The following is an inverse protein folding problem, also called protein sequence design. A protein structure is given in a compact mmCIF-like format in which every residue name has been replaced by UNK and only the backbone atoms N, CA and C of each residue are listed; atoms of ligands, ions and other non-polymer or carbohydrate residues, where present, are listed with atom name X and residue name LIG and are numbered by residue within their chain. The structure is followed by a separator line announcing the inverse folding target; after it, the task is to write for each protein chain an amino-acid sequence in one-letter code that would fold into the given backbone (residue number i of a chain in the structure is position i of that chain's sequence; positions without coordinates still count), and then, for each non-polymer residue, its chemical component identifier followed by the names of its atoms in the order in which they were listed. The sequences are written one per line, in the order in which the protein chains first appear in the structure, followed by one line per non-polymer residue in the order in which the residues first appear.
data_IF_622258227790
#
_entry.id   IF_622258227790
#
_cell.length_a   1.000
_cell.length_b   1.000
_cell.length_c   1.000
_cell.angle_alpha   90.00
_cell.angle_beta   90.00
_cell.angle_gamma   90.00
#
_symmetry.space_group_name_H-M   'P 1'
#
loop_
_entity.id
_entity.type
_entity.pdbx_description
1 polymer ?
#
# COMPACT_ATOMS: atom_id res chain seq x y z
N UNK A 1 -2.49 50.02 27.53
CA UNK A 1 -2.76 49.17 26.55
C UNK A 1 -1.56 48.57 26.62
N UNK A 2 -1.10 47.56 27.45
CA UNK A 2 -0.36 46.73 27.50
C UNK A 2 0.29 45.64 26.82
N UNK A 3 0.78 45.78 25.36
CA UNK A 3 1.82 45.15 24.63
C UNK A 3 1.86 43.87 24.83
N UNK A 4 0.96 42.76 25.08
CA UNK A 4 1.60 41.34 25.27
C UNK A 4 2.42 41.30 24.16
N UNK A 5 3.62 41.19 23.61
CA UNK A 5 4.39 40.56 23.02
C UNK A 5 4.24 38.75 23.03
N UNK A 6 3.61 38.54 22.11
CA UNK A 6 3.62 36.78 22.01
C UNK A 6 4.76 36.36 21.92
N UNK A 7 5.66 35.94 22.60
CA UNK A 7 7.14 35.29 22.80
C UNK A 7 6.56 33.65 21.80
N UNK A 8 7.32 34.16 20.88
CA UNK A 8 7.07 33.14 19.04
C UNK A 8 8.03 31.72 19.81
N UNK A 9 7.67 31.06 20.14
CA UNK A 9 8.60 29.75 20.94
C UNK A 9 8.34 29.20 18.66
N UNK A 10 9.68 28.71 19.09
CA UNK A 10 9.81 28.53 17.46
C UNK A 10 9.64 26.56 17.99
N UNK A 11 8.86 26.23 17.15
CA UNK A 11 8.43 24.84 17.99
C UNK A 11 9.69 24.01 17.32
N UNK A 12 9.86 22.77 17.47
CA UNK A 12 11.61 22.24 17.19
C UNK A 12 10.94 21.23 15.72
N UNK A 13 11.60 21.52 14.99
CA UNK A 13 11.69 20.93 13.71
C UNK A 13 10.53 19.74 13.14
N UNK A 14 10.93 18.48 13.88
CA UNK A 14 9.45 17.61 13.82
C UNK A 14 8.39 17.59 13.81
N UNK A 15 8.21 18.52 15.30
CA UNK A 15 6.78 19.27 15.43
C UNK A 15 5.92 20.21 13.89
N UNK A 16 6.97 20.95 13.75
CA UNK A 16 6.37 22.16 12.66
C UNK A 16 6.17 20.95 11.31
N UNK A 17 7.11 20.47 10.93
CA UNK A 17 6.61 18.79 10.02
C UNK A 17 5.43 18.63 10.47
N UNK A 18 5.41 17.80 11.32
CA UNK A 18 4.33 16.69 11.26
C UNK A 18 2.73 17.93 11.29
N UNK A 19 3.05 19.29 12.13
CA UNK A 19 1.82 19.80 12.02
C UNK A 19 1.46 20.18 10.60
N UNK A 20 2.54 20.94 9.59
CA UNK A 20 1.99 20.92 8.11
C UNK A 20 1.67 19.91 7.55
N UNK A 21 1.93 18.51 7.52
CA UNK A 21 2.35 17.53 7.05
C UNK A 21 1.19 16.15 7.26
N UNK A 22 0.60 16.57 8.47
CA UNK A 22 0.13 15.35 9.46
C UNK A 22 -1.73 15.30 8.21
N UNK A 23 -1.95 15.56 7.49
CA UNK A 23 -3.26 15.14 6.72
C UNK A 23 -2.54 14.61 5.42
N UNK A 24 -1.54 14.60 5.13
CA UNK A 24 -1.13 13.74 3.90
C UNK A 24 0.02 12.23 4.61
N UNK A 25 -0.17 12.28 5.64
CA UNK A 25 0.47 11.30 6.10
C UNK A 25 0.06 9.76 5.34
N UNK A 26 -1.73 9.95 5.70
CA UNK A 26 -2.26 8.73 4.79
C UNK A 26 -1.77 8.84 3.41
N UNK A 27 -1.51 9.72 2.97
CA UNK A 27 -0.85 9.52 1.25
C UNK A 27 0.22 9.00 1.23
N UNK A 28 1.00 9.66 1.96
CA UNK A 28 2.42 9.24 2.06
C UNK A 28 2.86 7.53 2.15
N UNK A 29 2.09 7.20 3.18
CA UNK A 29 1.89 5.64 3.18
C UNK A 29 1.42 4.84 2.56
N UNK A 30 0.23 4.95 2.03
CA UNK A 30 -0.11 4.90 0.45
C UNK A 30 1.00 5.18 -0.67
N UNK A 31 0.92 5.85 -0.83
CA UNK A 31 2.46 6.31 -2.01
C UNK A 31 3.39 5.37 -2.01
N UNK A 32 4.30 4.78 -0.77
CA UNK A 32 5.25 3.85 -0.34
C UNK A 32 4.71 2.44 -0.99
N UNK A 33 3.28 2.17 -0.17
CA UNK A 33 2.97 0.84 -0.55
C UNK A 33 2.61 0.74 -1.72
N UNK A 34 2.20 1.41 -2.45
CA UNK A 34 2.06 2.00 -4.16
C UNK A 34 3.42 1.27 -4.86
N UNK A 35 4.43 2.23 -4.32
CA UNK A 35 5.95 1.70 -4.66
C UNK A 35 6.52 0.30 -4.59
N UNK A 36 5.93 -0.12 -3.31
CA UNK A 36 6.30 -1.94 -2.91
C UNK A 36 5.18 -2.69 -3.70
N UNK A 37 4.14 -2.20 -4.60
CA UNK A 37 3.14 -3.28 -4.88
C UNK A 37 3.85 -3.43 -7.06
N UNK A 38 4.09 -1.56 -7.00
CA UNK A 38 4.37 -1.98 -8.59
C UNK A 38 5.66 -1.27 -8.58
N UNK A 39 6.55 -0.64 -8.10
CA UNK A 39 7.86 -0.59 -8.90
C UNK A 39 8.68 -1.17 -8.58
N UNK A 40 8.77 -2.62 -7.96
CA UNK A 40 9.54 -3.50 -8.01
C UNK A 40 9.33 -4.81 -8.91
N UNK A 41 8.73 -4.84 -9.96
CA UNK A 41 8.29 -4.84 -11.31
C UNK A 41 9.45 -6.26 -11.42
N UNK A 42 9.64 -6.79 -12.23
CA UNK A 42 10.65 -7.70 -12.82
C UNK A 42 11.25 -6.89 -14.16
N UNK A 43 12.69 -5.89 -13.59
CA UNK A 43 13.25 -5.45 -14.39
C UNK A 43 14.99 -5.99 -14.85
N UNK A 44 14.96 -5.52 -16.07
CA UNK A 44 16.44 -5.93 -16.71
C UNK A 44 16.65 -4.38 -17.42
N UNK A 45 17.85 -4.02 -16.86
CA UNK A 45 18.58 -2.71 -17.56
C UNK A 45 19.50 -3.91 -18.59
N UNK A 46 19.22 -3.82 -20.18
CA UNK A 46 19.62 -4.44 -21.31
C UNK A 46 21.42 -3.31 -21.15
N UNK A 47 22.20 -4.73 -21.11
CA UNK A 47 23.70 -3.81 -20.61
C UNK A 47 24.27 -4.13 -19.60
N UNK A 48 23.71 -4.14 -18.71
CA UNK A 48 24.08 -4.51 -17.09
C UNK A 48 23.91 -6.18 -16.62
N UNK A 49 24.63 -6.34 -15.65
CA UNK A 49 23.78 -7.52 -15.14
C UNK A 49 22.91 -7.18 -13.81
N UNK A 50 22.34 -6.21 -13.72
CA UNK A 50 20.93 -6.11 -12.66
C UNK A 50 19.66 -6.18 -13.26
N UNK A 51 19.46 -7.42 -13.09
CA UNK A 51 18.17 -7.78 -13.09
C UNK A 51 17.20 -8.03 -12.05
N UNK A 52 16.18 -7.38 -11.65
CA UNK A 52 15.29 -7.03 -10.76
C UNK A 52 14.46 -8.22 -11.22
N UNK A 53 14.46 -9.53 -10.43
CA UNK A 53 13.04 -10.68 -10.47
C UNK A 53 12.68 -10.50 -9.34
N UNK A 54 11.52 -10.47 -9.55
CA UNK A 54 10.59 -10.13 -8.53
C UNK A 54 9.47 -11.17 -8.82
N UNK A 55 8.42 -10.65 -9.02
CA UNK A 55 6.54 -11.03 -8.70
C UNK A 55 6.54 -11.91 -10.27
N UNK A 56 6.32 -11.40 -10.96
CA UNK A 56 6.50 -12.18 -12.44
C UNK A 56 7.28 -13.69 -12.82
N UNK A 57 8.43 -13.23 -12.45
CA UNK A 57 9.81 -14.74 -12.39
C UNK A 57 9.10 -15.45 -11.02
N UNK A 58 8.70 -15.17 -9.70
CA UNK A 58 8.13 -16.01 -9.18
C UNK A 58 7.33 -16.62 -9.23
N UNK A 59 6.06 -15.88 -10.00
CA UNK A 59 4.74 -16.95 -10.21
C UNK A 59 4.95 -18.03 -11.42
N UNK A 60 6.08 -17.69 -12.23
CA UNK A 60 6.40 -18.19 -14.01
C UNK A 60 6.79 -19.72 -13.45
N UNK A 61 7.16 -20.12 -12.06
CA UNK A 61 7.58 -20.99 -11.34
C UNK A 61 6.30 -22.07 -11.12
N UNK A 62 5.54 -21.84 -11.24
CA UNK A 62 4.08 -22.45 -11.23
C UNK A 62 3.76 -23.57 -11.96
N UNK A 63 4.21 -22.91 -13.52
CA UNK A 63 4.17 -23.75 -14.83
C UNK A 63 2.85 -24.01 -14.80
N UNK A 64 2.08 -24.88 -15.20
CA UNK A 64 1.03 -24.74 -15.84
C UNK A 64 -0.18 -25.49 -15.00
N UNK A 65 0.24 -25.48 -13.87
CA UNK A 65 -1.08 -25.45 -12.70
C UNK A 65 -2.24 -24.47 -12.47
N UNK A 66 -3.15 -24.55 -11.89
CA UNK A 66 -4.18 -23.23 -11.64
C UNK A 66 -3.99 -22.28 -10.91
N UNK A 67 -2.70 -22.72 -10.11
CA UNK A 67 -1.77 -21.86 -9.50
C UNK A 67 -1.29 -20.61 -9.98
N UNK A 68 -0.58 -20.74 -11.24
CA UNK A 68 -0.21 -19.68 -12.10
C UNK A 68 -1.08 -19.07 -12.44
N UNK A 69 -2.42 -19.08 -12.78
CA UNK A 69 -3.26 -18.25 -13.28
C UNK A 69 -3.88 -17.30 -12.65
N UNK A 70 -4.29 -17.85 -11.56
CA UNK A 70 -4.91 -17.63 -9.86
C UNK A 70 -3.98 -16.32 -9.29
N UNK A 71 -2.25 -16.42 -9.41
CA UNK A 71 -1.44 -15.75 -8.68
C UNK A 71 -1.60 -14.45 -9.57
N UNK A 72 -1.53 -14.72 -10.99
CA UNK A 72 -1.20 -13.67 -11.92
C UNK A 72 -2.52 -12.81 -11.65
N UNK A 73 -3.66 -13.07 -11.84
CA UNK A 73 -5.12 -12.63 -11.50
C UNK A 73 -4.86 -11.63 -10.35
N UNK A 74 -3.98 -12.39 -9.28
CA UNK A 74 -4.62 -11.99 -8.20
C UNK A 74 -2.72 -10.43 -8.24
N UNK A 75 -1.96 -10.61 -8.66
CA UNK A 75 -0.73 -9.90 -8.90
C UNK A 75 -1.87 -8.73 -9.77
N UNK A 76 -2.83 -8.81 -10.67
CA UNK A 76 -3.10 -7.93 -11.61
C UNK A 76 -3.88 -6.96 -10.44
N UNK A 77 -4.62 -7.57 -9.81
CA UNK A 77 -5.67 -7.02 -8.75
C UNK A 77 -4.67 -5.93 -7.76
N UNK A 78 -4.03 -6.80 -7.30
CA UNK A 78 -3.09 -5.96 -6.29
C UNK A 78 -2.52 -4.91 -7.09
N UNK A 79 -2.05 -4.90 -8.44
CA UNK A 79 -1.50 -3.46 -8.84
C UNK A 79 -2.47 -2.57 -9.66
N UNK A 80 -3.48 -3.22 -9.94
CA UNK A 80 -4.77 -1.95 -10.38
C UNK A 80 -5.56 -1.12 -8.95
N UNK A 81 -5.32 -1.93 -8.30
CA UNK A 81 -6.11 -1.12 -6.58
C UNK A 81 -5.25 -0.68 -6.20
N UNK A 82 -3.78 -0.91 -5.90
CA UNK A 82 -2.57 0.16 -5.47
C UNK A 82 -2.55 1.40 -6.21
N UNK A 83 -2.92 1.35 -7.42
CA UNK A 83 -3.26 2.52 -8.29
C UNK A 83 -4.14 3.22 -7.63
N UNK A 84 -5.79 2.77 -8.15
CA UNK A 84 -7.00 3.18 -7.18
C UNK A 84 -6.56 3.68 -6.57
N UNK A 85 -6.16 3.01 -5.64
CA UNK A 85 -6.16 3.59 -3.98
C UNK A 85 -4.43 4.83 -3.53
N UNK A 86 -3.77 5.19 -4.28
CA UNK A 86 -2.94 6.12 -4.51
C UNK A 86 -3.33 7.49 -5.04
N UNK A 87 -4.41 7.03 -5.98
CA UNK A 87 -5.37 8.63 -6.81
C UNK A 87 -6.32 8.88 -5.42
N UNK A 88 -6.86 7.63 -4.93
CA UNK A 88 -8.29 8.03 -3.69
C UNK A 88 -7.63 8.64 -2.39
N UNK A 89 -6.23 8.30 -2.43
CA UNK A 89 -5.53 9.00 -1.33
C UNK A 89 -4.84 10.45 -1.09
N UNK A 90 -4.68 10.89 -2.84
CA UNK A 90 -4.53 12.03 -3.35
C UNK A 90 -5.92 13.14 -3.30
N UNK A 91 -6.83 12.29 -3.15
CA UNK A 91 -7.89 13.39 -3.10
C UNK A 91 -8.43 13.22 -1.61
N UNK A 92 -7.99 12.63 -1.01
CA UNK A 92 -8.21 12.43 0.77
C UNK A 92 -7.83 13.63 1.19
N UNK A 93 -6.42 13.59 1.04
CA UNK A 93 -5.33 14.62 1.46
C UNK A 93 -5.60 16.12 1.45
N UNK A 94 -6.60 16.04 0.26
CA UNK A 94 -7.15 17.58 -0.09
C UNK A 94 -8.54 17.59 0.89
N UNK A 95 -9.44 16.73 0.49
CA UNK A 95 -10.87 16.94 0.85
C UNK A 95 -10.91 16.32 2.22
N UNK A 96 -10.67 15.23 2.63
CA UNK A 96 -10.38 14.50 3.86
C UNK A 96 -12.00 13.86 4.03
N UNK A 97 -12.55 13.75 3.05
CA UNK A 97 -13.97 13.11 3.01
C UNK A 97 -14.32 11.91 3.70
N UNK A 98 -15.38 11.36 4.31
CA UNK A 98 -15.81 10.47 4.85
C UNK A 98 -15.84 8.65 3.93
N UNK A 99 -16.68 9.42 2.85
CA UNK A 99 -16.68 8.52 1.39
C UNK A 99 -15.35 8.21 0.99
N UNK A 100 -14.27 9.15 0.98
CA UNK A 100 -13.11 8.58 0.80
C UNK A 100 -12.20 7.98 1.60
N UNK A 101 -12.73 7.95 3.23
CA UNK A 101 -12.14 7.40 3.90
C UNK A 101 -12.27 5.81 4.17
N UNK A 102 -14.07 5.56 3.67
CA UNK A 102 -14.68 4.45 3.81
C UNK A 102 -14.24 3.57 2.41
N UNK A 103 -14.17 4.73 1.52
CA UNK A 103 -13.46 3.59 -0.24
C UNK A 103 -12.23 3.36 0.20
N UNK A 104 -11.18 3.92 0.92
CA UNK A 104 -9.47 3.74 1.48
C UNK A 104 -9.62 2.53 2.37
N UNK A 105 -10.26 2.26 3.46
CA UNK A 105 -10.79 1.54 4.28
C UNK A 105 -11.50 -0.05 3.06
N UNK A 106 -12.01 0.02 2.57
CA UNK A 106 -12.71 -1.13 1.70
C UNK A 106 -11.47 -1.47 0.91
N UNK A 107 -10.82 -0.86 -0.05
CA UNK A 107 -9.76 -1.24 -0.72
C UNK A 107 -8.46 -1.28 -0.06
N UNK A 108 -8.32 -0.89 0.97
CA UNK A 108 -7.27 -1.86 2.07
C UNK A 108 -7.75 -2.97 2.27
N UNK A 109 -9.14 -3.28 2.91
CA UNK A 109 -9.16 -4.58 3.42
C UNK A 109 -9.25 -5.66 2.29
N UNK A 110 -9.47 -5.22 0.93
CA UNK A 110 -9.48 -5.96 -0.28
C UNK A 110 -7.85 -6.13 -0.99
N UNK A 111 -6.92 -5.30 -0.55
CA UNK A 111 -5.44 -5.31 -0.75
C UNK A 111 -5.19 -6.82 0.03
N UNK A 112 -5.79 -6.16 1.55
CA UNK A 112 -4.58 -7.58 2.60
C UNK A 112 -5.05 -8.78 2.48
N UNK A 113 -6.33 -8.84 1.69
CA UNK A 113 -6.91 -10.15 1.39
C UNK A 113 -6.36 -10.47 0.34
N UNK A 114 -6.15 -10.34 -0.95
CA UNK A 114 -5.76 -10.26 -2.02
C UNK A 114 -3.69 -10.81 -1.84
N UNK A 115 -3.30 -10.13 -0.45
CA UNK A 115 -1.81 -9.93 -0.57
C UNK A 115 -1.57 -11.40 0.28
N UNK A 116 -2.86 -11.75 0.87
CA UNK A 116 -2.67 -13.35 1.43
C UNK A 116 -2.96 -14.26 0.59
N UNK A 117 -4.23 -14.09 0.11
CA UNK A 117 -4.30 -14.99 -1.49
C UNK A 117 -3.13 -15.65 -2.34
N UNK A 118 -2.17 -13.98 -2.23
CA UNK A 118 -1.37 -14.09 -3.91
C UNK A 118 -0.13 -15.09 -2.71
N UNK A 119 0.53 -14.96 -1.37
CA UNK A 119 1.04 -15.13 -0.28
C UNK A 119 1.12 -16.60 -0.52
N UNK A 120 -0.48 -17.27 0.02
CA UNK A 120 -0.87 -18.45 0.22
C UNK A 120 -0.34 -19.64 -0.51
N UNK A 121 -0.52 -19.14 -2.20
CA UNK A 121 -0.10 -19.61 -3.46
C UNK A 121 1.59 -20.24 -2.93
N UNK A 122 2.02 -19.54 -2.60
CA UNK A 122 3.67 -20.34 -2.63
C UNK A 122 3.38 -21.29 -1.95
N UNK A 123 2.89 -21.27 -0.61
CA UNK A 123 3.08 -22.62 0.88
C UNK A 123 2.16 -23.49 -0.09
N UNK A 124 1.10 -23.53 -0.77
CA UNK A 124 0.50 -24.23 -0.98
C UNK A 124 0.97 -25.22 -2.51
N UNK A 125 1.43 -24.20 -3.46
CA UNK A 125 2.45 -25.04 -4.18
C UNK A 125 3.41 -25.84 -3.65
N UNK A 126 4.64 -25.38 -2.78
CA UNK A 126 5.23 -25.94 -1.83
C UNK A 126 4.92 -27.36 -0.98
N UNK A 127 3.55 -26.83 -0.84
CA UNK A 127 2.78 -29.08 -0.22
C UNK A 127 2.58 -29.58 -0.94
N UNK A 128 1.87 -28.85 -2.42
CA UNK A 128 1.60 -30.63 -3.18
C UNK A 128 2.57 -30.49 -3.88
N UNK A 129 3.54 -29.81 -4.50
CA UNK A 129 4.77 -30.15 -5.25
C UNK A 129 5.86 -30.51 -5.10
N UNK A 130 6.12 -31.64 -5.01
CA UNK A 130 7.74 -31.74 -4.93
C UNK A 130 8.62 -31.13 -5.34
N UNK A 131 8.53 -30.95 -6.65
CA UNK A 131 9.52 -30.72 -7.31
C UNK A 131 9.67 -28.92 -7.30
N UNK A 132 8.80 -28.18 -6.14
CA UNK A 132 8.69 -26.92 -6.16
C UNK A 132 9.27 -26.63 -4.56
N UNK A 133 10.23 -25.82 -4.46
CA UNK A 133 10.36 -24.88 -3.34
C UNK A 133 10.82 -23.44 -3.08
N UNK A 134 10.59 -23.01 -2.28
CA UNK A 134 10.54 -21.54 -2.27
C UNK A 134 11.47 -20.82 -1.85
N UNK A 135 12.48 -20.43 -2.89
CA UNK A 135 13.63 -20.08 -3.12
C UNK A 135 13.52 -18.68 -2.64
N UNK A 136 14.73 -17.67 -2.79
CA UNK A 136 15.00 -16.36 -2.54
C UNK A 136 14.07 -15.63 -3.54
N UNK A 137 13.41 -15.63 -4.53
CA UNK A 137 12.88 -14.99 -5.45
C UNK A 137 11.17 -15.03 -5.12
N UNK A 138 10.83 -16.36 -4.48
CA UNK A 138 9.46 -16.07 -3.78
C UNK A 138 9.27 -15.57 -3.02
N UNK A 139 10.64 -15.91 -1.65
CA UNK A 139 10.41 -15.02 -0.34
C UNK A 139 10.56 -13.73 -0.52
N UNK A 140 11.09 -13.00 -1.26
CA UNK A 140 11.53 -11.70 -1.55
C UNK A 140 10.16 -10.64 -2.51
N UNK A 141 9.62 -11.66 -3.57
CA UNK A 141 7.76 -11.19 -3.93
C UNK A 141 6.62 -11.21 -2.84
N UNK A 142 6.63 -12.19 -2.24
CA UNK A 142 5.53 -12.12 -0.77
C UNK A 142 6.03 -11.08 -0.43
N UNK A 143 7.30 -11.09 0.66
CA UNK A 143 7.82 -10.07 1.39
C UNK A 143 7.39 -8.77 1.20
N UNK A 144 8.27 -8.31 -0.53
CA UNK A 144 7.80 -7.13 -0.62
C UNK A 144 6.18 -6.44 -0.60
N UNK A 145 5.21 -7.24 -0.89
CA UNK A 145 3.49 -7.39 -1.29
C UNK A 145 3.23 -7.16 0.29
N UNK A 146 3.51 -7.77 1.19
CA UNK A 146 3.28 -7.71 2.71
C UNK A 146 4.14 -6.50 2.98
N UNK A 147 5.12 -5.99 2.82
CA UNK A 147 5.35 -4.66 3.03
C UNK A 147 4.38 -3.75 3.31
N UNK A 148 4.39 -3.69 1.44
CA UNK A 148 3.30 -2.74 0.90
C UNK A 148 1.86 -2.67 1.65
N UNK A 149 1.23 -4.00 2.15
CA UNK A 149 0.10 -4.23 2.27
C UNK A 149 -0.02 -3.66 4.12
N UNK A 150 1.25 -3.80 4.59
CA UNK A 150 1.33 -2.80 5.97
C UNK A 150 1.14 -1.52 5.67
N UNK A 151 2.19 -1.05 5.12
CA UNK A 151 2.11 0.25 4.20
C UNK A 151 0.31 1.44 4.43
N UNK A 152 -0.30 0.29 3.84
CA UNK A 152 -1.37 0.29 2.93
C UNK A 152 -2.35 0.66 4.64
N UNK A 153 -2.30 -0.70 5.11
CA UNK A 153 -3.37 -0.22 6.46
C UNK A 153 -2.42 0.57 7.39
N UNK A 154 -1.16 0.83 7.93
CA UNK A 154 -0.85 2.29 8.24
C UNK A 154 -1.52 3.31 7.74
N UNK A 155 -1.26 3.74 6.06
CA UNK A 155 -1.77 4.94 5.21
C UNK A 155 -3.42 4.90 5.97
N UNK A 156 -4.42 3.96 5.94
CA UNK A 156 -5.62 3.87 6.08
C UNK A 156 -6.24 4.33 8.06
N UNK A 157 -5.18 3.71 8.71
CA UNK A 157 -5.49 3.97 10.24
C UNK A 157 -5.22 5.09 10.69
N UNK A 158 -4.05 6.16 9.40
CA UNK A 158 -3.85 7.66 9.80
C UNK A 158 -5.18 8.33 9.43
N UNK A 159 -5.45 7.65 8.09
CA UNK A 159 -7.00 8.20 7.53
C UNK A 159 -8.06 8.03 8.16
N UNK A 160 -8.48 7.34 8.95
CA UNK A 160 -9.08 7.23 10.20
C UNK A 160 -9.06 8.76 11.61
N UNK A 161 -7.74 9.10 11.98
CA UNK A 161 -7.61 10.25 12.30
C UNK A 161 -7.66 11.79 12.02
N UNK A 162 -7.58 11.58 10.38
CA UNK A 162 -7.40 13.19 9.87
C UNK A 162 -8.64 13.35 9.28
N UNK A 163 -9.84 12.27 8.82
CA UNK A 163 -11.17 12.50 8.37
C UNK A 163 -11.51 13.82 9.23
N UNK A 164 -12.35 14.81 7.80
CA UNK A 164 -13.37 15.82 8.25
C UNK A 164 -14.82 15.22 8.67
N UNK A 165 -14.87 15.21 9.38
CA UNK A 165 -16.75 14.38 9.54
C UNK A 165 -17.49 15.79 9.64
N UNK A 166 -17.45 16.51 9.39
CA UNK A 166 -17.89 18.36 9.18
C UNK A 166 -18.72 17.62 7.85
N UNK A 167 -18.35 17.41 6.95
CA UNK A 167 -19.09 17.05 5.26
C UNK A 167 -20.06 16.43 5.70
N UNK A 168 -20.12 15.06 6.58
CA UNK A 168 -21.82 14.61 7.26
C UNK A 168 -22.55 15.73 8.20
N UNK A 169 -22.97 17.06 7.30
CA UNK A 169 -24.24 17.31 7.92
C UNK A 169 -24.87 17.02 8.38
N UNK A 170 -24.77 16.84 9.96
CA UNK A 170 -25.95 15.98 11.18
C UNK A 170 -27.57 17.19 10.44
N UNK A 171 -28.27 16.71 9.94
CA UNK A 171 -29.89 17.59 10.15
C UNK A 171 -29.85 17.38 11.80
N UNK A 172 -29.72 18.53 11.86
CA UNK A 172 -30.34 18.72 13.66
C UNK A 172 -32.02 18.81 13.30
N UNK A 173 -32.43 17.44 13.74
CA UNK A 173 -33.68 17.20 13.79
C UNK A 173 -34.21 18.09 15.29
#
# INVERSE_FOLDING_TARGET
MENAEQEYKILPWHKRWYSFNKQKIPMIFTAFGTFFFTALIDFEVQGTSIKLVSHIAAIRKFLNTPYNNMSAFYLFAIYLIGVVQLFNSFSFSKKRSPFGLILMTFLTAVQIILVGLYTSIFFLEQATRTDYVIDSVARFSYTVFIIGAIFFLIGTIFAWFYVDWKYVKEIDE
#
